data_IF_040127087995
#
_entry.id   IF_040127087995
#
_cell.length_a   1.000
_cell.length_b   1.000
_cell.length_c   1.000
_cell.angle_alpha   90.00
_cell.angle_beta   90.00
_cell.angle_gamma   90.00
#
_symmetry.space_group_name_H-M   'P 1'
#
loop_
_entity.id
_entity.type
_entity.pdbx_description
1 polymer ?
#
# COMPACT_ATOMS: atom_id res chain seq x y z
N UNK A 1 16.10 92.17 17.86
CA UNK A 1 16.49 90.86 19.60
C UNK A 1 15.38 89.60 19.39
N UNK A 2 15.73 88.48 18.68
CA UNK A 2 15.34 87.50 19.07
C UNK A 2 16.62 86.30 18.69
N UNK A 3 16.86 85.08 19.80
CA UNK A 3 18.11 84.39 19.32
C UNK A 3 17.37 82.58 18.93
N UNK A 4 18.33 82.54 18.15
CA UNK A 4 18.11 80.75 18.56
C UNK A 4 17.17 79.27 17.59
N UNK A 5 17.79 78.65 16.84
CA UNK A 5 18.70 77.62 17.34
C UNK A 5 18.70 76.84 15.95
N UNK A 6 19.55 76.87 15.34
CA UNK A 6 19.93 75.59 14.23
C UNK A 6 20.78 74.40 14.71
N UNK A 7 20.22 73.11 14.62
CA UNK A 7 21.11 72.35 14.82
C UNK A 7 21.31 71.47 13.79
N UNK A 8 22.65 70.87 13.70
CA UNK A 8 22.64 69.98 11.82
C UNK A 8 23.18 68.66 12.45
N UNK A 9 22.15 68.26 11.66
CA UNK A 9 21.53 66.75 11.22
C UNK A 9 22.65 65.75 10.49
N UNK A 10 23.81 65.85 11.07
CA UNK A 10 25.16 65.04 9.96
C UNK A 10 26.18 64.81 11.54
N UNK A 11 26.05 63.92 12.03
CA UNK A 11 26.92 62.76 12.99
C UNK A 11 26.32 61.57 13.18
N UNK A 12 25.64 60.68 12.20
CA UNK A 12 25.41 59.10 12.80
C UNK A 12 25.74 58.16 11.53
N UNK A 13 26.49 58.21 10.73
CA UNK A 13 26.80 57.63 9.67
C UNK A 13 28.20 56.50 9.99
N UNK A 14 28.74 56.48 10.76
CA UNK A 14 29.99 55.70 10.56
C UNK A 14 30.55 54.55 11.97
N UNK A 15 29.20 54.06 12.47
CA UNK A 15 29.58 52.48 13.16
C UNK A 15 28.25 51.88 13.09
N UNK A 16 28.56 50.45 13.17
CA UNK A 16 27.78 49.80 12.28
C UNK A 16 27.70 49.30 10.95
N UNK A 17 28.66 48.99 9.94
CA UNK A 17 28.69 48.08 8.82
C UNK A 17 27.84 46.26 9.05
N UNK A 18 27.81 46.18 10.44
CA UNK A 18 27.85 44.89 10.58
C UNK A 18 26.93 44.41 10.71
N UNK A 19 25.54 45.07 11.68
CA UNK A 19 24.18 45.00 11.66
C UNK A 19 23.42 45.10 10.71
N UNK A 20 23.66 45.60 9.68
CA UNK A 20 22.73 46.42 8.35
C UNK A 20 23.13 44.54 7.66
N UNK A 21 24.35 44.32 7.60
CA UNK A 21 24.52 42.19 6.67
C UNK A 21 23.99 41.87 7.71
N UNK A 22 23.44 41.74 8.49
CA UNK A 22 22.66 41.07 9.56
C UNK A 22 21.46 40.58 9.78
N UNK A 23 20.75 42.02 9.21
CA UNK A 23 19.35 42.12 9.04
C UNK A 23 18.85 42.42 7.52
N UNK A 24 19.52 41.96 6.42
CA UNK A 24 19.44 41.73 5.28
C UNK A 24 19.42 40.25 4.74
N UNK A 25 20.74 39.85 5.18
CA UNK A 25 20.33 38.18 5.63
C UNK A 25 19.38 37.72 6.41
N UNK A 26 18.96 38.12 7.21
CA UNK A 26 17.65 37.67 8.45
C UNK A 26 16.10 38.03 7.41
N UNK A 27 15.97 39.12 6.63
CA UNK A 27 15.13 39.23 6.11
C UNK A 27 15.14 38.24 4.82
N UNK A 28 16.05 37.96 3.78
CA UNK A 28 16.28 37.16 2.90
C UNK A 28 16.27 36.05 3.14
N UNK A 29 16.80 35.21 4.14
CA UNK A 29 16.46 34.13 4.91
C UNK A 29 14.55 33.74 5.23
N UNK A 30 14.25 34.75 5.48
CA UNK A 30 13.08 34.43 6.71
C UNK A 30 12.10 35.06 5.04
N UNK A 31 12.36 35.76 3.95
CA UNK A 31 11.53 35.70 3.04
C UNK A 31 11.43 34.25 2.19
N UNK A 32 12.40 33.94 1.81
CA UNK A 32 12.53 32.82 0.86
C UNK A 32 11.88 31.25 1.24
N UNK A 33 12.22 31.11 2.83
CA UNK A 33 12.02 29.65 3.44
C UNK A 33 10.26 30.12 4.36
N UNK A 34 9.91 31.35 4.69
CA UNK A 34 8.43 31.43 4.54
C UNK A 34 7.71 31.67 3.59
N UNK A 35 8.17 32.36 2.43
CA UNK A 35 7.21 32.43 0.70
C UNK A 35 6.99 31.03 0.35
N UNK A 36 8.32 30.39 0.32
CA UNK A 36 7.97 28.86 0.31
C UNK A 36 7.45 28.20 0.73
N UNK A 37 7.20 28.37 1.88
CA UNK A 37 6.15 27.48 2.95
C UNK A 37 4.51 28.28 2.51
N UNK A 38 4.94 28.93 2.57
CA UNK A 38 3.52 29.89 2.07
C UNK A 38 2.50 29.11 1.06
N UNK A 39 3.90 29.70 -0.06
CA UNK A 39 3.30 29.17 -1.24
C UNK A 39 3.37 27.66 -1.39
N UNK A 40 3.73 26.55 -1.05
CA UNK A 40 3.81 25.36 -0.95
C UNK A 40 2.34 25.10 -0.25
N UNK A 41 2.02 25.85 1.09
CA UNK A 41 0.79 25.67 1.69
C UNK A 41 -0.43 26.48 0.61
N UNK A 42 -0.37 27.37 0.09
CA UNK A 42 -1.06 27.89 -0.61
C UNK A 42 -1.61 27.02 -2.19
N UNK A 43 -0.51 26.37 -2.65
CA UNK A 43 -0.50 25.31 -3.77
C UNK A 43 -1.29 24.16 -3.64
N UNK A 44 -1.22 23.34 -1.82
CA UNK A 44 -1.62 22.59 -1.58
C UNK A 44 -3.21 22.38 -1.38
N UNK A 45 -3.85 23.27 -1.00
CA UNK A 45 -5.33 24.01 -0.90
C UNK A 45 -5.98 24.03 -2.08
N UNK A 46 -5.34 24.07 -3.47
CA UNK A 46 -6.26 24.70 -4.84
C UNK A 46 -6.58 23.76 -5.25
N UNK A 47 -6.01 22.66 -4.98
CA UNK A 47 -6.41 21.36 -5.92
C UNK A 47 -7.46 20.17 -5.02
N UNK A 48 -8.85 20.82 -5.25
CA UNK A 48 -9.93 19.89 -4.76
C UNK A 48 -9.92 18.74 -5.98
N UNK A 49 -9.53 17.05 -5.60
CA UNK A 49 -10.49 16.92 -6.53
C UNK A 49 -11.91 16.55 -6.30
N UNK A 50 -12.60 16.17 -7.04
CA UNK A 50 -13.80 15.94 -6.86
C UNK A 50 -13.76 14.28 -7.38
N UNK A 51 -14.94 12.98 -6.64
CA UNK A 51 -15.13 11.99 -7.60
C UNK A 51 -15.70 11.99 -8.84
N UNK A 52 -15.36 10.83 -9.88
CA UNK A 52 -15.72 10.60 -11.50
C UNK A 52 -17.18 9.85 -10.96
N UNK A 53 -17.70 10.10 -11.91
CA UNK A 53 -18.74 8.89 -12.18
C UNK A 53 -19.01 7.69 -11.89
N UNK A 54 -17.47 7.64 -12.95
CA UNK A 54 -17.21 6.37 -12.42
C UNK A 54 -16.16 6.12 -11.47
N UNK A 55 -15.79 6.12 -10.70
CA UNK A 55 -15.28 6.13 -9.30
C UNK A 55 -16.49 5.50 -8.66
N UNK A 56 -17.43 6.47 -8.63
CA UNK A 56 -18.72 6.38 -8.17
C UNK A 56 -19.88 5.01 -8.40
N UNK A 57 -19.44 4.42 -9.45
CA UNK A 57 -20.20 3.49 -10.33
C UNK A 57 -20.14 1.85 -9.62
N UNK A 58 -21.35 1.36 -9.20
CA UNK A 58 -21.55 0.30 -8.45
C UNK A 58 -20.66 -0.96 -9.22
N UNK A 59 -20.82 -0.64 -10.50
CA UNK A 59 -20.35 -1.79 -11.46
C UNK A 59 -18.94 -1.40 -12.00
N UNK A 60 -18.12 -0.43 -11.58
CA UNK A 60 -16.59 -0.39 -11.43
C UNK A 60 -15.99 -1.57 -10.52
N UNK A 61 -14.41 -1.22 -11.10
CA UNK A 61 -13.76 -2.41 -10.48
C UNK A 61 -12.12 -2.12 -10.09
N UNK A 62 -12.06 -2.56 -9.38
CA UNK A 62 -10.16 -2.79 -9.15
C UNK A 62 -9.19 -3.28 -9.72
N UNK A 63 -8.65 -2.15 -9.70
CA UNK A 63 -6.88 -2.64 -10.96
C UNK A 63 -5.88 -2.84 -9.50
N UNK A 64 -4.84 -4.09 -9.68
CA UNK A 64 -3.69 -3.53 -8.49
C UNK A 64 -2.47 -3.84 -9.54
N UNK A 65 -1.41 -3.18 -8.54
CA UNK A 65 -0.18 -3.69 -9.13
C UNK A 65 0.55 -4.73 -8.12
N UNK A 66 1.15 -5.41 -8.97
CA UNK A 66 1.96 -6.41 -7.77
C UNK A 66 3.30 -6.84 -8.34
N UNK A 67 4.23 -6.39 -7.41
CA UNK A 67 5.58 -6.98 -7.56
C UNK A 67 6.03 -8.34 -7.19
N UNK A 68 6.04 -9.35 -7.73
CA UNK A 68 6.43 -10.71 -6.97
C UNK A 68 7.90 -11.24 -6.93
N UNK A 69 8.21 -11.61 -6.03
CA UNK A 69 9.32 -12.82 -6.17
C UNK A 69 8.79 -13.99 -5.19
N UNK A 70 9.31 -14.56 -5.99
CA UNK A 70 9.07 -16.63 -5.49
C UNK A 70 7.93 -16.95 -4.42
N UNK A 71 7.12 -16.17 -5.03
CA UNK A 71 5.60 -16.31 -4.01
C UNK A 71 4.46 -17.17 -4.90
N UNK A 72 4.93 -18.59 -5.44
CA UNK A 72 3.76 -18.60 -6.79
C UNK A 72 3.22 -20.13 -5.75
N UNK A 73 3.32 -20.77 -4.49
CA UNK A 73 2.61 -21.37 -3.97
C UNK A 73 1.39 -20.12 -2.89
N UNK A 74 1.58 -19.53 -2.97
CA UNK A 74 0.53 -18.50 -2.40
C UNK A 74 -0.23 -17.88 -4.08
N UNK A 75 0.23 -17.50 -4.52
CA UNK A 75 -0.07 -16.56 -5.58
C UNK A 75 -1.89 -16.86 -6.78
N UNK A 76 -1.99 -18.31 -6.49
CA UNK A 76 -3.61 -18.50 -6.66
C UNK A 76 -4.60 -18.37 -5.63
N UNK A 77 -4.33 -18.45 -4.60
CA UNK A 77 -4.83 -18.05 -3.19
C UNK A 77 -5.15 -16.38 -3.44
N UNK A 78 -3.95 -15.50 -3.69
CA UNK A 78 -3.75 -14.74 -3.83
C UNK A 78 -4.41 -13.64 -4.57
N UNK A 79 -4.78 -14.04 -5.96
CA UNK A 79 -5.41 -13.69 -6.95
C UNK A 79 -6.69 -14.24 -7.02
N UNK A 80 -7.38 -15.42 -6.59
CA UNK A 80 -8.82 -16.04 -6.33
C UNK A 80 -9.65 -15.14 -5.40
N UNK A 81 -8.63 -14.57 -4.21
CA UNK A 81 -9.04 -14.01 -3.28
C UNK A 81 -9.73 -12.25 -3.36
N UNK A 82 -8.85 -11.80 -4.31
CA UNK A 82 -8.57 -10.27 -4.85
C UNK A 82 -9.88 -9.98 -6.29
N UNK A 83 -9.80 -11.32 -6.57
CA UNK A 83 -10.59 -11.14 -8.04
C UNK A 83 -12.03 -11.49 -7.62
N UNK A 84 -12.23 -12.11 -6.11
CA UNK A 84 -13.72 -12.18 -6.15
C UNK A 84 -13.68 -11.06 -5.17
N UNK A 85 -13.37 -10.40 -3.86
CA UNK A 85 -13.88 -9.62 -2.71
C UNK A 85 -13.11 -8.12 -3.46
N UNK A 86 -12.44 -7.73 -4.02
CA UNK A 86 -11.98 -6.67 -4.12
C UNK A 86 -12.83 -6.22 -6.06
N UNK A 87 -13.63 -6.87 -6.17
CA UNK A 87 -13.63 -7.35 -7.97
C UNK A 87 -12.69 -7.20 -8.98
N UNK A 88 -11.32 -7.84 -8.43
CA UNK A 88 -10.54 -7.31 -9.14
C UNK A 88 -10.06 -7.81 -10.93
N UNK A 89 -10.08 -6.85 -11.84
CA UNK A 89 -10.46 -7.19 -13.06
C UNK A 89 -9.14 -6.45 -13.88
N UNK A 90 -7.87 -5.84 -13.37
CA UNK A 90 -6.88 -5.64 -14.11
C UNK A 90 -5.94 -6.17 -12.70
N UNK A 91 -4.40 -6.61 -13.43
CA UNK A 91 -4.03 -6.89 -12.46
C UNK A 91 -2.31 -6.53 -13.32
N UNK A 92 -1.65 -5.62 -12.88
CA UNK A 92 -0.26 -5.54 -13.40
C UNK A 92 0.74 -6.36 -12.92
N UNK A 93 1.42 -7.46 -13.12
CA UNK A 93 2.49 -8.66 -12.21
C UNK A 93 3.60 -7.88 -12.42
N UNK A 94 4.73 -7.06 -12.13
CA UNK A 94 6.27 -7.35 -12.02
C UNK A 94 6.74 -8.04 -11.55
N UNK A 95 7.63 -9.04 -12.62
CA UNK A 95 8.17 -10.36 -11.74
C UNK A 95 9.79 -9.66 -11.44
N UNK A 96 10.02 -9.62 -10.48
CA UNK A 96 11.77 -9.16 -9.58
C UNK A 96 12.64 -10.26 -10.63
N UNK A 97 13.38 -9.71 -11.02
CA UNK A 97 14.67 -10.50 -11.91
C UNK A 97 15.59 -11.60 -11.12
N UNK A 98 15.52 -11.23 -9.64
CA UNK A 98 16.58 -12.36 -8.58
C UNK A 98 15.38 -13.38 -8.57
N UNK A 99 13.88 -13.37 -9.16
CA UNK A 99 13.11 -14.89 -8.74
C UNK A 99 13.66 -15.78 -9.48
N UNK A 100 13.61 -17.16 -8.56
CA UNK A 100 14.33 -18.52 -9.19
C UNK A 100 13.13 -19.24 -10.28
N UNK A 101 11.73 -18.52 -9.94
CA UNK A 101 10.36 -19.52 -9.78
C UNK A 101 9.76 -18.27 -10.94
N UNK A 102 8.97 -18.50 -11.92
CA UNK A 102 8.08 -17.64 -13.24
C UNK A 102 6.60 -17.91 -12.40
N UNK A 103 5.81 -16.72 -12.32
CA UNK A 103 4.32 -16.99 -12.13
C UNK A 103 3.52 -17.37 -13.55
N UNK A 104 4.08 -17.28 -14.73
CA UNK A 104 3.48 -17.16 -15.89
C UNK A 104 2.66 -18.31 -16.37
N UNK A 105 2.56 -19.50 -15.44
CA UNK A 105 1.42 -20.44 -15.91
C UNK A 105 0.23 -20.28 -15.07
N UNK A 106 0.05 -19.64 -13.64
CA UNK A 106 -0.56 -19.10 -12.84
C UNK A 106 -1.19 -17.89 -13.44
N UNK A 107 -0.97 -16.68 -13.86
CA UNK A 107 -0.91 -15.37 -14.43
C UNK A 107 -1.48 -15.85 -15.86
N UNK A 108 -1.25 -16.82 -16.87
CA UNK A 108 -2.04 -17.24 -17.88
C UNK A 108 -3.52 -17.80 -18.22
N UNK A 109 -3.30 -18.80 -16.76
CA UNK A 109 -4.52 -19.53 -16.05
C UNK A 109 -5.76 -18.75 -15.93
N UNK A 110 -5.28 -17.56 -15.04
CA UNK A 110 -6.52 -16.70 -14.88
C UNK A 110 -7.26 -15.79 -16.03
N UNK A 111 -5.91 -15.46 -16.87
CA UNK A 111 -6.08 -15.01 -18.22
C UNK A 111 -7.55 -15.73 -18.97
N UNK A 112 -7.20 -17.32 -19.35
CA UNK A 112 -7.88 -17.81 -20.11
C UNK A 112 -9.74 -18.14 -19.49
N UNK A 113 -9.40 -18.49 -18.18
CA UNK A 113 -10.51 -19.23 -17.21
C UNK A 113 -11.33 -18.01 -16.85
N UNK A 114 -10.89 -16.41 -17.03
CA UNK A 114 -11.81 -15.67 -16.38
C UNK A 114 -11.54 -14.11 -17.42
N UNK A 115 -12.59 -13.20 -16.73
CA UNK A 115 -12.36 -11.76 -17.37
C UNK A 115 -11.47 -11.13 -16.68
N UNK A 116 -10.78 -11.47 -15.82
CA UNK A 116 -9.40 -10.20 -15.24
C UNK A 116 -8.29 -10.58 -16.39
N UNK A 117 -7.90 -9.25 -16.76
CA UNK A 117 -6.68 -8.58 -17.44
C UNK A 117 -5.66 -9.15 -16.96
N UNK A 118 -4.75 -9.85 -17.05
CA UNK A 118 -3.03 -9.77 -16.76
C UNK A 118 -2.20 -9.63 -17.59
N UNK A 119 -1.39 -8.72 -16.73
CA UNK A 119 -0.36 -8.39 -17.79
C UNK A 119 1.43 -8.25 -17.02
N UNK A 120 2.06 -9.49 -17.60
CA UNK A 120 3.18 -9.52 -16.78
C UNK A 120 4.48 -8.78 -17.67
N UNK A 121 4.99 -7.75 -16.64
CA UNK A 121 6.34 -6.90 -17.29
C UNK A 121 7.64 -7.59 -16.14
N UNK A 122 8.31 -7.08 -16.68
CA UNK A 122 9.93 -7.50 -16.40
C UNK A 122 10.44 -5.93 -16.50
N UNK A 123 11.66 -5.41 -15.57
CA UNK A 123 12.38 -4.68 -15.48
C UNK A 123 12.82 -3.83 -16.58
N UNK A 124 12.53 -3.90 -17.48
CA UNK A 124 12.92 -3.24 -18.82
C UNK A 124 11.35 -2.21 -19.36
N UNK A 125 9.97 -2.97 -19.04
CA UNK A 125 8.91 -2.37 -19.20
C UNK A 125 8.42 -1.19 -18.32
N UNK A 126 9.54 -0.68 -17.31
CA UNK A 126 9.04 0.46 -16.08
C UNK A 126 10.29 0.92 -15.82
N UNK A 127 11.50 0.66 -15.35
CA UNK A 127 12.76 0.96 -14.89
C UNK A 127 13.37 1.73 -16.57
N UNK A 128 14.21 2.84 -16.02
CA UNK A 128 14.47 3.59 -17.09
C UNK A 128 16.08 3.51 -17.27
N UNK A 129 16.44 3.05 -18.88
CA UNK A 129 17.41 2.77 -19.74
C UNK A 129 19.01 3.14 -18.41
N UNK A 130 19.06 4.09 -17.45
CA UNK A 130 20.17 4.33 -17.17
C UNK A 130 20.17 3.69 -15.68
N UNK A 131 18.92 3.39 -15.07
CA UNK A 131 19.19 2.04 -14.16
C UNK A 131 19.26 0.68 -15.18
N UNK A 132 18.89 -0.07 -15.69
CA UNK A 132 18.87 -1.17 -16.06
C UNK A 132 20.63 -1.18 -16.78
N UNK A 133 21.17 -0.30 -17.07
CA UNK A 133 22.52 -0.11 -18.13
C UNK A 133 23.60 -0.12 -16.06
N UNK A 134 22.99 0.69 -15.31
CA UNK A 134 24.43 0.70 -13.90
C UNK A 134 23.82 -0.30 -12.81
N UNK A 135 22.74 -1.00 -12.89
CA UNK A 135 22.19 -1.71 -11.84
C UNK A 135 22.19 -1.09 -10.76
N UNK A 136 21.90 0.55 -10.57
CA UNK A 136 22.11 0.75 -9.62
C UNK A 136 20.80 2.04 -8.92
N UNK A 137 20.13 2.41 -8.32
CA UNK A 137 19.34 3.32 -8.04
C UNK A 137 19.95 5.28 -7.67
N UNK A 138 19.10 5.34 -8.13
CA UNK A 138 19.30 6.97 -7.83
C UNK A 138 19.51 7.42 -6.57
N UNK A 139 20.21 8.34 -6.17
CA UNK A 139 21.18 8.70 -4.99
C UNK A 139 20.02 9.20 -3.86
N UNK A 140 18.50 9.33 -3.71
CA UNK A 140 17.99 9.41 -3.14
C UNK A 140 17.53 8.34 -2.14
N UNK A 141 17.63 7.02 -2.97
CA UNK A 141 17.46 5.72 -2.31
C UNK A 141 18.57 4.83 -1.78
N UNK A 142 20.31 5.60 -1.77
CA UNK A 142 21.04 4.97 -1.17
C UNK A 142 21.02 5.61 -0.22
N UNK A 143 20.23 6.71 0.44
CA UNK A 143 20.53 7.20 1.98
C UNK A 143 20.12 6.36 2.81
N UNK A 144 20.88 5.99 3.86
CA UNK A 144 20.44 4.97 4.87
C UNK A 144 19.46 5.26 5.44
N UNK A 145 18.05 4.62 6.30
CA UNK A 145 17.79 4.99 6.78
C UNK A 145 18.20 4.22 8.95
N UNK A 146 17.39 5.23 9.39
CA UNK A 146 17.84 4.60 11.00
C UNK A 146 17.98 3.16 10.86
N UNK A 147 17.08 2.41 10.49
CA UNK A 147 16.46 0.99 10.05
C UNK A 147 17.63 0.33 9.38
N UNK A 148 18.79 0.89 8.34
CA UNK A 148 19.41 0.04 7.71
C UNK A 148 20.70 0.27 8.24
N UNK A 149 21.06 1.01 9.29
CA UNK A 149 22.40 1.16 9.85
C UNK A 149 22.86 -0.10 10.28
N UNK A 150 22.83 -1.13 10.75
CA UNK A 150 23.19 -2.78 10.81
C UNK A 150 23.20 -3.50 9.20
N UNK A 151 23.16 -3.20 8.20
CA UNK A 151 23.47 -3.64 7.20
C UNK A 151 25.14 -3.27 6.39
N UNK A 152 25.49 -4.37 5.79
CA UNK A 152 26.89 -3.75 5.15
C UNK A 152 26.35 -3.43 3.81
N UNK A 153 26.96 -2.33 2.99
CA UNK A 153 27.05 -1.80 1.72
C UNK A 153 26.63 -2.05 0.80
N UNK A 154 26.56 -3.72 1.15
CA UNK A 154 26.04 -4.32 0.13
C UNK A 154 24.65 -4.89 0.11
N UNK A 155 24.41 -5.26 1.05
CA UNK A 155 23.04 -5.27 1.50
C UNK A 155 22.14 -4.33 1.34
N UNK A 156 22.69 -3.09 1.83
CA UNK A 156 22.11 -1.95 1.47
C UNK A 156 22.06 -1.52 0.10
N UNK A 157 22.78 -1.76 -0.51
CA UNK A 157 22.44 -1.92 -2.15
C UNK A 157 21.24 -2.56 -2.47
N UNK A 158 21.54 -3.79 -2.54
CA UNK A 158 20.51 -4.73 -2.59
C UNK A 158 18.90 -4.36 -2.34
N UNK A 159 18.81 -3.47 -0.68
CA UNK A 159 17.59 -3.22 -0.30
C UNK A 159 17.54 -1.62 -1.08
N UNK A 160 18.39 -0.98 -1.34
CA UNK A 160 17.99 0.00 -2.10
C UNK A 160 17.77 -0.11 -3.59
N UNK A 161 18.32 -0.74 -4.14
CA UNK A 161 17.86 -1.32 -5.79
C UNK A 161 16.22 -1.69 -5.39
N UNK A 162 16.00 -3.12 -4.37
CA UNK A 162 14.36 -3.02 -4.41
C UNK A 162 13.21 -2.07 -4.31
N UNK A 163 13.94 -1.28 -3.17
CA UNK A 163 13.21 -0.16 -3.27
C UNK A 163 12.83 0.87 -4.14
N UNK A 164 14.02 1.21 -4.97
CA UNK A 164 13.37 2.01 -6.34
C UNK A 164 12.69 0.95 -7.00
N UNK A 165 12.91 -0.21 -7.32
CA UNK A 165 12.14 -1.27 -8.36
C UNK A 165 10.98 -0.89 -8.16
N UNK A 166 10.43 -1.38 -6.81
CA UNK A 166 8.91 -1.24 -6.12
C UNK A 166 8.56 0.35 -6.68
N UNK A 167 8.73 1.43 -6.11
CA UNK A 167 9.08 2.58 -6.46
C UNK A 167 8.48 2.89 -7.48
N UNK A 168 9.35 2.46 -8.81
CA UNK A 168 9.25 3.18 -10.37
C UNK A 168 8.72 1.52 -10.62
N UNK A 169 8.22 0.96 -10.41
CA UNK A 169 6.64 -0.22 -10.98
C UNK A 169 5.35 0.46 -10.52
N UNK A 170 5.52 0.99 -9.37
CA UNK A 170 4.25 1.48 -9.02
C UNK A 170 3.77 2.51 -9.65
N UNK A 171 4.80 3.67 -10.13
CA UNK A 171 4.39 5.05 -10.58
C UNK A 171 4.49 4.46 -12.45
N UNK A 172 4.83 3.36 -12.60
CA UNK A 172 4.61 2.87 -14.08
C UNK A 172 2.91 2.87 -14.18
N UNK A 173 3.32 1.36 -12.83
CA UNK A 173 1.88 1.31 -13.30
C UNK A 173 0.24 1.75 -12.39
N UNK A 174 0.12 2.90 -12.17
CA UNK A 174 -0.55 3.92 -11.97
C UNK A 174 -1.01 4.85 -13.28
N UNK A 175 0.26 4.76 -13.58
CA UNK A 175 0.17 5.68 -15.36
C UNK A 175 -0.50 4.65 -16.38
N UNK A 176 -0.07 3.37 -16.64
CA UNK A 176 -0.46 2.52 -17.15
C UNK A 176 -2.34 2.34 -17.10
N UNK A 177 -2.59 1.86 -15.69
CA UNK A 177 -3.96 1.77 -15.40
C UNK A 177 -4.65 3.26 -15.54
N UNK A 178 -4.16 3.99 -15.55
CA UNK A 178 -4.96 5.55 -16.31
C UNK A 178 -5.13 5.40 -17.17
N UNK A 179 -4.24 5.33 -18.22
CA UNK A 179 -4.17 5.43 -19.58
C UNK A 179 -5.05 3.98 -20.19
N UNK A 180 -5.75 3.04 -19.25
CA UNK A 180 -6.67 1.74 -19.47
C UNK A 180 -8.13 2.05 -18.91
N UNK A 181 -8.07 3.40 -18.39
CA UNK A 181 -8.94 3.60 -17.95
C UNK A 181 -9.45 3.11 -16.55
N UNK A 182 -8.73 2.77 -15.97
CA UNK A 182 -9.27 2.38 -14.56
C UNK A 182 -9.34 3.66 -13.69
N UNK A 183 -10.29 3.29 -12.61
CA UNK A 183 -10.50 4.23 -11.25
C UNK A 183 -9.13 3.84 -10.26
N UNK A 184 -9.99 2.90 -9.51
CA UNK A 184 -9.20 2.22 -8.00
C UNK A 184 -8.21 1.62 -8.53
N UNK A 185 -6.79 1.76 -8.09
CA UNK A 185 -5.42 0.67 -7.87
C UNK A 185 -4.92 1.30 -6.78
N UNK A 186 -4.71 -0.22 -6.38
CA UNK A 186 -3.67 -0.62 -5.51
C UNK A 186 -2.14 -1.22 -5.34
N UNK A 187 -1.65 -0.33 -4.68
CA UNK A 187 -0.23 -1.50 -4.29
C UNK A 187 -0.12 -2.34 -3.42
N UNK A 188 -0.35 -3.82 -3.89
CA UNK A 188 -0.55 -5.20 -2.52
C UNK A 188 0.46 -5.59 -2.63
N UNK A 189 0.86 -6.53 -1.59
CA UNK A 189 1.83 -7.65 -1.60
C UNK A 189 1.04 -9.02 -1.25
N UNK A 190 2.04 -10.24 -2.07
CA UNK A 190 1.23 -11.50 -2.11
C UNK A 190 0.66 -11.77 -0.35
N UNK A 191 1.06 -11.12 0.55
CA UNK A 191 1.12 -11.83 1.73
C UNK A 191 0.25 -10.76 2.24
N UNK A 192 -0.67 -9.88 1.85
CA UNK A 192 -1.90 -9.02 1.70
C UNK A 192 -3.08 -8.95 1.38
N UNK A 193 -3.92 -9.39 2.01
CA UNK A 193 -5.66 -9.46 1.79
C UNK A 193 -6.58 -7.90 2.31
N UNK A 194 -6.86 -7.97 1.37
CA UNK A 194 -7.81 -6.33 1.59
C UNK A 194 -9.22 -7.11 2.07
N UNK A 195 -9.65 -7.02 3.15
CA UNK A 195 -11.06 -7.15 3.95
C UNK A 195 -11.56 -6.11 4.80
N UNK A 196 -13.39 -6.23 4.06
CA UNK A 196 -14.06 -5.33 5.15
C UNK A 196 -14.40 -5.92 6.49
N UNK A 197 -13.62 -6.93 6.75
CA UNK A 197 -13.87 -7.54 7.95
C UNK A 197 -12.67 -6.89 9.09
N UNK A 198 -13.07 -5.95 9.66
CA UNK A 198 -12.05 -5.12 10.78
C UNK A 198 -12.15 -6.05 12.19
N UNK A 199 -10.56 -6.35 12.61
CA UNK A 199 -10.96 -7.24 13.73
C UNK A 199 -11.02 -6.53 14.74
N UNK A 200 -10.64 -5.17 14.79
CA UNK A 200 -11.09 -4.12 15.95
C UNK A 200 -12.03 -3.20 15.58
N UNK A 201 -13.27 -3.25 14.66
CA UNK A 201 -14.57 -2.46 14.76
C UNK A 201 -15.25 -2.80 16.39
N UNK A 202 -16.05 -1.90 16.53
CA UNK A 202 -17.08 -2.30 17.56
C UNK A 202 -17.66 -2.48 17.07
N UNK A 203 -18.45 -3.75 17.77
CA UNK A 203 -19.51 -4.26 17.36
C UNK A 203 -20.61 -3.46 17.53
N UNK A 204 -21.10 -2.58 16.63
CA UNK A 204 -22.88 -1.56 16.95
C UNK A 204 -23.40 -2.70 17.32
N UNK A 205 -23.83 -3.06 18.37
CA UNK A 205 -25.14 -4.01 18.23
C UNK A 205 -26.54 -3.86 17.75
N UNK A 206 -26.33 -2.90 16.94
CA UNK A 206 -27.38 -2.46 15.70
C UNK A 206 -27.58 -2.95 14.29
N UNK A 207 -26.08 -3.46 13.70
CA UNK A 207 -26.00 -3.71 12.30
C UNK A 207 -25.72 -5.19 12.29
N UNK A 208 -26.98 -5.49 12.65
CA UNK A 208 -27.09 -6.94 12.13
C UNK A 208 -27.50 -7.48 10.74
N UNK A 209 -27.41 -6.58 9.93
CA UNK A 209 -27.14 -6.95 8.89
C UNK A 209 -25.47 -6.78 8.10
N UNK A 210 -24.71 -7.79 8.63
CA UNK A 210 -23.26 -7.79 8.32
C UNK A 210 -23.64 -8.63 7.16
N UNK A 211 -23.92 -7.88 5.63
CA UNK A 211 -23.77 -8.17 4.37
C UNK A 211 -22.27 -9.21 4.66
N UNK A 212 -22.11 -10.49 3.69
CA UNK A 212 -21.27 -11.73 4.25
C UNK A 212 -20.07 -10.76 3.49
N UNK A 213 -18.93 -10.51 4.34
CA UNK A 213 -17.24 -9.46 3.53
C UNK A 213 -17.01 -10.37 2.41
N UNK A 214 -17.05 -11.41 2.29
CA UNK A 214 -16.78 -12.09 0.86
C UNK A 214 -17.61 -12.00 -0.21
N UNK A 215 -19.02 -11.45 -0.29
CA UNK A 215 -19.68 -11.09 -1.42
C UNK A 215 -19.05 -10.05 -2.23
N UNK A 216 -18.90 -10.45 -3.67
CA UNK A 216 -18.12 -9.89 -4.88
C UNK A 216 -18.76 -8.33 -4.14
N UNK A 217 -17.47 -7.29 -4.58
CA UNK A 217 -17.82 -5.53 -4.40
C UNK A 217 -17.83 -5.38 -2.96
N UNK A 218 -17.84 -6.28 -2.08
CA UNK A 218 -17.75 -5.64 -0.74
C UNK A 218 -17.08 -4.57 -0.15
N UNK A 219 -15.66 -4.36 -0.77
CA UNK A 219 -14.61 -3.75 -0.61
C UNK A 219 -15.03 -2.25 -1.54
N UNK A 220 -15.10 -2.55 -2.92
CA UNK A 220 -15.74 -1.04 -3.52
C UNK A 220 -16.90 -0.59 -2.64
N UNK A 221 -18.08 -0.94 -2.18
CA UNK A 221 -18.87 -0.25 -1.75
C UNK A 221 -18.83 0.33 -0.41
N UNK A 222 -17.62 0.17 -0.12
CA UNK A 222 -17.19 0.36 1.44
C UNK A 222 -16.26 1.51 1.21
N UNK A 223 -15.26 1.43 -0.10
CA UNK A 223 -14.50 2.95 -0.58
C UNK A 223 -15.25 3.84 -1.37
N UNK A 224 -16.64 3.40 -1.54
CA UNK A 224 -17.20 4.42 -2.73
C UNK A 224 -18.27 5.55 -1.83
N UNK A 225 -18.82 4.48 -0.54
CA UNK A 225 -19.47 4.94 1.11
C UNK A 225 -18.69 5.91 1.61
N UNK A 226 -17.68 5.41 1.95
CA UNK A 226 -16.55 6.61 2.98
C UNK A 226 -15.70 7.76 1.88
N UNK A 227 -15.74 7.70 0.24
CA UNK A 227 -15.48 8.83 -0.34
C UNK A 227 -16.79 9.99 -0.08
N UNK A 228 -17.86 9.18 -0.75
CA UNK A 228 -19.35 10.25 -0.63
C UNK A 228 -19.22 10.76 0.34
N UNK A 229 -18.72 10.29 2.06
CA UNK A 229 -18.56 11.00 3.31
C UNK A 229 -17.69 11.60 3.51
N UNK A 230 -16.84 11.34 2.76
CA UNK A 230 -15.43 12.08 3.36
C UNK A 230 -15.01 12.76 2.73
N UNK A 231 -15.45 13.64 1.54
CA UNK A 231 -14.63 13.71 0.12
C UNK A 231 -13.13 14.72 0.12
N UNK A 232 -12.68 14.97 1.46
CA UNK A 232 -11.84 15.65 1.84
C UNK A 232 -10.01 14.88 1.64
N UNK A 233 -10.44 13.19 1.76
CA UNK A 233 -9.89 12.60 1.60
C UNK A 233 -9.65 12.01 0.30
N UNK A 234 -10.22 12.43 -0.72
CA UNK A 234 -10.37 12.19 -2.24
C UNK A 234 -8.93 13.38 -2.82
N UNK A 235 -8.33 12.02 -3.51
CA UNK A 235 -8.40 11.11 -4.80
C UNK A 235 -7.73 9.53 -3.72
N UNK A 236 -7.20 9.87 -2.26
CA UNK A 236 -6.58 8.36 -1.68
C UNK A 236 -7.79 7.72 -0.67
N UNK A 237 -7.74 6.60 -0.48
CA UNK A 237 -8.44 5.90 0.45
C UNK A 237 -7.04 5.36 1.37
N UNK A 238 -6.92 5.90 2.73
CA UNK A 238 -5.88 4.59 3.42
C UNK A 238 -6.17 3.33 3.77
N UNK A 239 -5.64 2.45 4.11
CA UNK A 239 -6.20 1.14 4.26
C UNK A 239 -5.18 0.93 5.35
N UNK A 240 -5.06 0.66 6.46
CA UNK A 240 -4.37 0.08 7.76
C UNK A 240 -4.19 -1.61 7.38
N UNK A 241 -2.92 -2.00 8.00
CA UNK A 241 -2.06 -3.01 7.85
C UNK A 241 -2.68 -3.75 9.06
N UNK A 242 -3.31 -5.12 9.28
CA UNK A 242 -3.27 -5.82 10.62
C UNK A 242 -2.15 -7.26 10.37
N UNK A 243 -1.49 -7.42 11.20
CA UNK A 243 -0.34 -8.09 11.24
C UNK A 243 -1.12 -9.27 11.94
N UNK A 244 -1.21 -10.42 11.09
CA UNK A 244 -1.52 -11.83 11.56
C UNK A 244 -0.42 -12.75 11.55
N UNK A 245 0.53 -13.36 12.82
CA UNK A 245 1.14 -14.15 13.26
C UNK A 245 1.26 -15.47 12.60
N UNK A 246 2.03 -16.51 13.09
CA UNK A 246 2.54 -17.90 12.16
C UNK A 246 1.72 -18.70 13.21
N UNK A 247 0.79 -18.49 14.62
CA UNK A 247 0.23 -19.69 15.25
C UNK A 247 -0.70 -20.37 14.75
N UNK A 248 -0.58 -21.59 14.17
CA UNK A 248 -1.68 -21.99 14.04
C UNK A 248 -2.79 -22.71 14.40
N UNK A 249 -4.04 -22.57 13.61
CA UNK A 249 -5.21 -22.97 14.46
C UNK A 249 -5.56 -24.04 14.27
N UNK A 250 -5.82 -24.90 15.20
CA UNK A 250 -6.46 -25.88 15.13
C UNK A 250 -7.02 -26.96 14.05
N UNK A 251 -6.90 -28.15 13.96
CA UNK A 251 -7.77 -28.26 12.42
C UNK A 251 -8.91 -28.31 12.67
N UNK A 252 -10.23 -28.71 13.38
CA UNK A 252 -11.24 -27.84 13.30
C UNK A 252 -11.37 -26.48 12.81
N UNK A 253 -10.82 -26.18 13.36
CA UNK A 253 -10.70 -24.83 13.36
C UNK A 253 -10.48 -24.43 11.40
N UNK A 254 -9.11 -24.85 11.37
CA UNK A 254 -8.59 -24.39 9.61
C UNK A 254 -10.08 -25.32 8.78
N UNK A 255 -10.73 -26.17 8.95
CA UNK A 255 -11.67 -27.13 8.56
C UNK A 255 -12.98 -26.67 8.32
N UNK A 256 -13.22 -25.19 9.46
CA UNK A 256 -14.92 -25.07 9.61
C UNK A 256 -14.50 -24.00 8.41
N UNK A 257 -15.83 -24.26 7.68
CA UNK A 257 -16.44 -23.33 6.56
C UNK A 257 -15.80 -23.70 5.10
N UNK A 258 -14.88 -24.91 4.89
CA UNK A 258 -14.59 -24.75 3.96
C UNK A 258 -14.81 -25.92 2.95
N UNK A 259 -14.94 -25.45 1.37
CA UNK A 259 -15.72 -26.39 0.93
C UNK A 259 -15.26 -27.58 0.64
N UNK A 260 -15.53 -29.00 0.64
CA UNK A 260 -15.13 -30.43 0.99
C UNK A 260 -13.97 -30.74 -0.40
N UNK A 261 -13.69 -30.29 -1.61
CA UNK A 261 -12.95 -30.56 -2.28
C UNK A 261 -11.26 -29.73 -1.99
N UNK A 262 -11.31 -28.63 -1.33
CA UNK A 262 -10.74 -28.34 -0.80
C UNK A 262 -9.26 -28.46 0.46
N UNK A 263 -8.23 -28.51 0.59
CA UNK A 263 -7.35 -28.60 1.60
C UNK A 263 -7.22 -27.44 2.41
N UNK A 264 -7.72 -27.10 3.70
CA UNK A 264 -7.76 -26.00 4.13
C UNK A 264 -6.13 -25.80 4.52
N UNK A 265 -5.64 -26.33 4.94
CA UNK A 265 -3.98 -26.50 5.10
C UNK A 265 -3.41 -25.83 4.17
N UNK A 266 -3.76 -25.54 2.88
CA UNK A 266 -3.05 -24.79 1.57
C UNK A 266 -3.16 -23.56 1.54
N UNK A 267 -3.77 -22.92 2.49
CA UNK A 267 -4.67 -21.37 2.26
C UNK A 267 -3.77 -20.68 3.56
N UNK A 268 -3.18 -19.77 3.43
CA UNK A 268 -2.64 -18.79 4.32
C UNK A 268 -3.97 -18.31 5.46
N UNK A 269 -5.03 -18.14 4.79
CA UNK A 269 -6.22 -17.24 4.89
C UNK A 269 -6.77 -18.07 5.92
N UNK A 270 -6.60 -19.41 5.83
CA UNK A 270 -7.13 -20.55 6.90
C UNK A 270 -6.78 -20.90 7.82
N UNK A 271 -5.05 -20.96 7.75
CA UNK A 271 -4.12 -21.42 8.55
C UNK A 271 -3.87 -20.13 10.23
N UNK A 272 -3.89 -19.02 9.90
CA UNK A 272 -3.10 -18.17 10.09
C UNK A 272 -4.92 -16.99 11.22
N UNK A 273 -5.15 -17.22 12.34
CA UNK A 273 -6.56 -16.59 12.51
C UNK A 273 -5.68 -15.57 13.56
N UNK A 274 -4.39 -15.51 13.84
CA UNK A 274 -4.16 -15.04 15.53
C UNK A 274 -3.15 -13.26 15.13
N UNK A 275 -4.11 -12.48 15.25
CA UNK A 275 -3.20 -11.15 14.73
C UNK A 275 -2.75 -10.44 15.91
N UNK A 276 -2.18 -9.01 15.75
CA UNK A 276 -1.67 -8.22 16.62
C UNK A 276 -2.59 -7.23 17.52
N UNK A 277 -2.50 -6.83 18.20
CA UNK A 277 -3.28 -5.75 18.91
C UNK A 277 -2.98 -4.32 18.19
N UNK A 278 -3.70 -3.31 18.51
CA UNK A 278 -3.38 -1.95 17.58
C UNK A 278 -2.11 -1.22 18.03
N UNK A 279 -1.51 -1.14 19.58
CA UNK A 279 -0.25 -0.80 20.37
C UNK A 279 1.09 -1.49 19.56
N UNK A 280 0.59 -2.45 19.36
CA UNK A 280 1.49 -3.51 18.74
C UNK A 280 1.86 -3.33 17.25
N UNK A 281 0.45 -3.28 16.19
CA UNK A 281 0.65 -2.87 14.93
C UNK A 281 1.60 -1.55 14.77
N UNK A 282 2.16 -0.55 15.73
CA UNK A 282 2.29 0.72 15.60
C UNK A 282 3.96 0.41 15.59
N UNK A 283 4.06 -0.43 16.19
CA UNK A 283 5.66 -0.83 16.09
C UNK A 283 6.14 -1.60 15.07
N UNK A 284 5.66 -2.62 13.93
CA UNK A 284 6.18 -3.60 13.18
C UNK A 284 5.19 -3.29 11.94
N UNK A 285 4.28 -2.43 11.90
CA UNK A 285 4.05 -1.87 10.72
C UNK A 285 3.65 -0.51 10.55
N UNK A 286 4.62 0.40 10.11
CA UNK A 286 4.39 1.60 10.21
C UNK A 286 3.55 2.60 9.43
N UNK A 287 3.23 1.64 8.10
CA UNK A 287 2.43 2.57 6.98
C UNK A 287 1.19 1.44 6.29
N UNK A 288 0.26 2.70 6.23
CA UNK A 288 -0.85 2.05 5.37
C UNK A 288 -0.46 1.85 4.66
N UNK A 289 -1.49 0.73 3.24
CA UNK A 289 -1.40 1.20 2.12
C UNK A 289 -2.69 2.10 1.57
N UNK A 290 -2.19 2.54 0.49
CA UNK A 290 -3.69 3.30 -0.33
C UNK A 290 -3.95 2.98 -1.97
N UNK A 291 -5.05 3.02 -1.78
CA UNK A 291 -5.93 3.06 -2.82
C UNK A 291 -6.35 4.20 -3.78
N UNK A 292 -5.94 3.75 -4.46
CA UNK A 292 -5.60 5.83 -5.37
C UNK A 292 -6.57 5.65 -6.71
N UNK A 293 -7.37 6.49 -6.74
CA UNK A 293 -8.17 6.49 -8.10
C UNK A 293 -7.49 7.50 -8.68
N UNK A 294 -6.87 6.54 -9.54
CA UNK A 294 -5.98 7.77 -10.71
C UNK A 294 -7.10 8.18 -11.82
N UNK A 295 -8.02 7.86 -12.06
CA UNK A 295 -8.81 8.93 -12.82
C UNK A 295 -8.95 10.26 -12.61
N UNK A 296 -8.82 10.52 -11.58
CA UNK A 296 -8.51 12.05 -11.17
C UNK A 296 -7.57 12.82 -11.42
N UNK A 297 -6.12 12.03 -11.61
CA UNK A 297 -4.85 12.12 -11.45
C UNK A 297 -4.66 13.14 -12.43
N UNK A 298 -4.25 14.32 -12.82
CA UNK A 298 -3.47 14.98 -14.30
C UNK A 298 -2.13 14.45 -14.41
N UNK A 299 -2.05 14.05 -15.76
CA UNK A 299 -1.31 13.12 -16.49
C UNK A 299 0.37 13.80 -15.87
N UNK A 300 0.68 15.15 -15.50
CA UNK A 300 1.87 15.56 -15.29
C UNK A 300 2.23 14.77 -13.82
N UNK A 301 1.30 14.39 -12.49
CA UNK A 301 1.28 13.56 -11.72
C UNK A 301 1.56 12.04 -11.88
N UNK A 302 1.36 11.40 -13.09
CA UNK A 302 2.11 10.49 -13.55
C UNK A 302 2.92 10.60 -14.20
N UNK A 303 3.80 11.61 -14.77
CA UNK A 303 4.87 11.26 -15.62
C UNK A 303 5.71 11.02 -14.55
N UNK A 304 6.11 10.95 -13.05
CA UNK A 304 7.28 10.73 -12.61
C UNK A 304 7.45 9.20 -12.56
N UNK A 305 8.74 9.10 -12.86
CA UNK A 305 9.60 8.04 -12.82
C UNK A 305 9.07 7.01 -11.71
N UNK A 306 9.21 7.89 -10.15
CA UNK A 306 9.18 7.03 -9.53
C UNK A 306 7.80 7.54 -8.05
N UNK A 307 7.33 6.77 -7.50
CA UNK A 307 6.09 7.44 -6.40
C UNK A 307 7.14 7.76 -5.14
N UNK A 308 6.81 9.01 -4.30
CA UNK A 308 7.69 8.92 -3.22
C UNK A 308 7.82 7.68 -2.48
N UNK A 309 6.56 6.57 -2.14
CA UNK A 309 6.59 5.31 -1.31
C UNK A 309 5.77 4.82 -2.00
N UNK A 310 5.57 3.22 -2.04
CA UNK A 310 4.43 2.37 -2.37
C UNK A 310 3.31 2.77 -1.45
N UNK A 311 3.67 3.17 0.23
CA UNK A 311 2.59 3.29 0.96
C UNK A 311 2.01 4.33 0.57
N UNK A 312 2.78 5.30 0.06
CA UNK A 312 1.91 6.75 0.25
C UNK A 312 2.34 7.24 -1.13
N UNK A 313 2.21 7.00 -2.36
CA UNK A 313 2.76 7.43 -3.85
C UNK A 313 2.67 8.89 -4.02
N UNK A 314 1.40 9.46 -3.81
CA UNK A 314 1.70 11.18 -3.65
C UNK A 314 1.28 12.19 -2.35
N UNK A 315 2.70 12.05 -1.93
CA UNK A 315 2.65 13.03 0.08
C UNK A 315 1.75 13.90 -0.35
N UNK A 316 1.60 15.03 -1.37
CA UNK A 316 1.37 16.24 -1.17
C UNK A 316 -0.74 16.31 -1.73
N UNK A 317 -0.89 15.25 -2.39
CA UNK A 317 -2.28 14.40 -2.61
C UNK A 317 -2.96 13.91 -1.76
N UNK A 318 -2.45 12.62 -0.87
CA UNK A 318 -2.65 11.84 0.09
C UNK A 318 -2.19 12.31 1.24
N UNK A 319 -2.51 13.74 1.58
CA UNK A 319 -1.74 14.48 2.81
C UNK A 319 -2.14 13.31 4.18
N UNK A 320 -3.05 13.71 3.90
CA UNK A 320 -4.21 13.61 5.41
C UNK A 320 -4.70 12.11 5.42
N UNK A 321 -3.36 11.25 5.32
CA UNK A 321 -2.60 9.86 5.66
C UNK A 321 -2.68 9.64 6.80
N UNK A 322 -3.46 9.71 7.97
CA UNK A 322 -2.89 10.05 9.17
C UNK A 322 -2.20 8.43 9.81
N UNK A 323 -0.68 8.97 9.88
CA UNK A 323 -0.25 7.90 10.73
C UNK A 323 -0.46 6.90 11.81
N UNK A 324 -0.84 5.80 12.32
CA UNK A 324 -1.37 5.21 13.11
C UNK A 324 -0.94 5.30 14.32
N UNK A 325 0.52 5.63 13.95
CA UNK A 325 1.37 6.00 15.02
C UNK A 325 0.62 7.11 16.38
N UNK A 326 0.06 8.19 15.44
CA UNK A 326 -0.31 9.00 16.35
C UNK A 326 -2.05 9.07 16.40
N UNK A 327 -2.61 8.51 16.33
CA UNK A 327 -3.92 7.67 16.02
C UNK A 327 -4.53 6.78 16.02
N UNK A 328 -3.88 5.68 16.94
CA UNK A 328 -5.14 4.30 17.19
C UNK A 328 -5.51 4.26 17.40
N UNK A 329 -7.21 5.19 17.65
CA UNK A 329 -8.21 4.76 17.39
C UNK A 329 -8.96 4.90 15.70
N UNK A 330 -8.20 5.51 15.14
CA UNK A 330 -8.28 4.90 13.50
C UNK A 330 -8.35 3.92 13.44
N UNK A 331 -7.92 2.94 13.71
CA UNK A 331 -7.71 1.01 13.18
C UNK A 331 -9.40 0.79 13.81
N UNK A 332 -10.50 1.26 14.58
CA UNK A 332 -11.25 0.58 14.66
C UNK A 332 -12.25 1.33 13.99
N UNK A 333 -12.02 2.17 13.51
CA UNK A 333 -13.10 3.13 12.63
C UNK A 333 -13.13 2.74 11.45
N UNK A 334 -12.20 2.10 10.88
CA UNK A 334 -11.48 1.70 9.32
C UNK A 334 -12.48 0.74 8.94
N UNK A 335 -13.60 1.28 7.61
CA UNK A 335 -14.21 -0.18 7.28
C UNK A 335 -13.64 -0.90 6.30
N UNK A 336 -12.40 -0.84 6.11
CA UNK A 336 -11.63 -2.12 5.30
C UNK A 336 -10.22 -1.89 5.96
N UNK A 337 -9.61 -3.09 5.72
CA UNK A 337 -8.09 -3.53 6.53
C UNK A 337 -7.55 -4.24 5.45
N UNK A 338 -6.31 -4.22 5.70
CA UNK A 338 -5.13 -5.21 5.03
C UNK A 338 -4.77 -6.24 6.02
N UNK A 339 -5.37 -7.58 5.74
CA UNK A 339 -4.17 -8.91 6.58
C UNK A 339 -3.23 -9.05 6.01
N UNK A 340 -2.01 -8.79 7.00
CA UNK A 340 -1.26 -9.17 6.29
C UNK A 340 -0.26 -10.63 7.26
N UNK A 341 -0.21 -11.22 6.43
CA UNK A 341 0.31 -12.79 6.82
C UNK A 341 1.76 -12.95 6.76
N UNK A 342 2.58 -13.07 7.93
CA UNK A 342 3.75 -13.56 7.91
C UNK A 342 4.07 -15.02 7.48
N UNK A 343 2.64 -15.86 7.59
CA UNK A 343 2.87 -17.18 7.18
C UNK A 343 3.90 -18.03 7.85
N UNK A 344 4.63 -19.25 6.81
CA UNK A 344 5.20 -20.11 7.29
C UNK A 344 6.24 -19.78 7.58
N UNK A 345 8.07 -20.18 8.30
CA UNK A 345 8.84 -20.26 8.75
C UNK A 345 9.95 -20.79 6.68
N UNK A 346 9.32 -21.38 6.89
CA UNK A 346 9.70 -22.41 5.30
C UNK A 346 8.89 -20.98 4.33
N UNK A 347 8.02 -20.61 4.31
CA UNK A 347 7.64 -20.21 3.11
C UNK A 347 8.37 -18.23 3.47
N UNK A 348 8.78 -17.81 4.78
CA UNK A 348 9.07 -16.55 4.91
C UNK A 348 10.53 -16.55 4.33
N UNK A 349 11.59 -17.62 4.96
CA UNK A 349 13.05 -17.72 4.60
C UNK A 349 13.10 -18.37 3.70
N UNK A 350 12.54 -18.64 2.63
CA UNK A 350 12.65 -19.65 1.55
C UNK A 350 13.48 -18.42 0.33
N UNK A 351 12.47 -17.14 0.65
CA UNK A 351 12.88 -16.30 -0.58
C UNK A 351 14.17 -15.65 -0.04
N UNK A 352 15.07 -15.44 -1.21
CA UNK A 352 16.64 -14.88 -1.04
C UNK A 352 16.42 -13.79 -1.03
N UNK A 353 16.14 -12.88 0.17
CA UNK A 353 16.23 -11.41 0.72
C UNK A 353 16.55 -11.62 2.27
N UNK A 354 17.77 -10.65 2.30
CA UNK A 354 18.46 -10.11 3.06
C UNK A 354 17.66 -9.56 4.12
N UNK A 355 16.94 -8.84 3.97
CA UNK A 355 15.92 -8.69 4.92
C UNK A 355 14.90 -9.33 5.73
N UNK A 356 14.92 -10.36 5.51
CA UNK A 356 14.55 -12.07 6.12
C UNK A 356 15.01 -12.30 7.11
N UNK A 357 14.82 -12.64 7.97
CA UNK A 357 15.78 -13.82 9.32
C UNK A 357 15.13 -14.45 10.05
N UNK A 358 15.70 -15.06 10.67
CA UNK A 358 14.62 -15.73 11.85
C UNK A 358 13.85 -14.65 13.07
N UNK A 359 14.97 -13.79 13.55
CA UNK A 359 14.76 -12.97 14.35
C UNK A 359 13.73 -11.59 13.91
N UNK A 360 13.92 -11.21 12.63
CA UNK A 360 12.46 -10.74 12.12
C UNK A 360 11.08 -11.70 12.11
N UNK A 361 11.69 -12.88 11.74
CA UNK A 361 9.71 -13.71 11.81
C UNK A 361 9.78 -13.56 12.87
N UNK A 362 10.57 -14.12 13.69
CA UNK A 362 9.90 -14.67 15.74
C UNK A 362 9.22 -13.44 15.99
N UNK A 363 9.86 -12.19 15.71
CA UNK A 363 8.79 -11.19 16.23
C UNK A 363 7.66 -10.97 15.64
N UNK A 364 7.25 -11.31 14.70
CA UNK A 364 5.92 -11.18 13.66
C UNK A 364 5.28 -12.49 14.08
N UNK A 365 5.78 -13.64 13.75
CA UNK A 365 4.86 -14.86 14.32
C UNK A 365 4.29 -15.22 15.26
N UNK A 366 4.78 -14.37 16.47
CA UNK A 366 4.44 -14.59 17.39
C UNK A 366 3.28 -14.33 18.34
N UNK A 367 2.88 -13.17 16.47
CA UNK A 367 0.79 -12.28 17.14
C UNK A 367 0.01 -12.89 17.69
N UNK A 368 -0.53 -13.05 18.80
CA UNK A 368 -1.49 -13.80 19.54
C UNK A 368 -2.72 -12.56 20.38
N UNK A 369 -3.01 -11.62 20.01
CA UNK A 369 -2.81 -10.89 20.69
C UNK A 369 -4.78 -10.25 20.40
N UNK A 370 -5.12 -11.45 19.51
CA UNK A 370 -6.70 -11.67 19.26
C UNK A 370 -6.41 -12.57 18.02
N UNK A 371 -8.13 -13.16 18.06
CA UNK A 371 -7.74 -14.18 16.93
C UNK A 371 -9.44 -13.60 16.06
N UNK A 372 -9.47 -13.53 14.84
CA UNK A 372 -10.52 -13.62 14.17
C UNK A 372 -10.64 -14.20 12.82
N UNK A 373 -12.27 -14.50 12.60
CA UNK A 373 -12.24 -15.43 11.21
C UNK A 373 -13.26 -15.08 9.80
N UNK A 374 -13.24 -13.41 10.26
CA UNK A 374 -13.71 -12.73 9.09
C UNK A 374 -13.50 -12.64 7.59
N UNK A 375 -12.28 -13.37 7.85
CA UNK A 375 -11.35 -13.11 5.88
C UNK A 375 -11.45 -14.61 5.67
N UNK A 376 -12.45 -15.91 6.42
CA UNK A 376 -12.63 -17.00 6.40
C UNK A 376 -13.51 -17.75 5.20
N UNK A 377 -14.73 -16.84 4.87
CA UNK A 377 -15.80 -17.46 4.25
C UNK A 377 -15.68 -17.06 3.05
N UNK A 378 -14.60 -16.37 2.54
CA UNK A 378 -14.44 -16.15 0.97
C UNK A 378 -14.38 -17.56 -0.01
N UNK A 379 -13.44 -18.61 0.58
CA UNK A 379 -13.46 -19.81 -0.09
C UNK A 379 -15.20 -20.38 -0.90
N UNK A 380 -15.62 -20.12 0.00
CA UNK A 380 -16.60 -20.81 -0.12
C UNK A 380 -17.62 -20.01 -0.82
N UNK A 381 -17.76 -18.44 -0.46
CA UNK A 381 -18.57 -17.61 -1.44
C UNK A 381 -17.35 -17.77 -2.98
N UNK A 382 -16.38 -17.60 -2.91
CA UNK A 382 -15.79 -17.89 -4.10
C UNK A 382 -16.36 -19.17 -5.23
N UNK A 383 -16.22 -20.22 -4.40
CA UNK A 383 -16.28 -21.75 -4.59
C UNK A 383 -17.93 -21.31 -5.44
N UNK A 384 -18.98 -20.77 -4.57
CA UNK A 384 -20.28 -20.55 -4.94
C UNK A 384 -20.35 -19.96 -6.17
N UNK A 385 -20.01 -19.02 -6.71
CA UNK A 385 -19.79 -18.06 -7.26
C UNK A 385 -19.18 -18.39 -8.82
N UNK A 386 -18.37 -18.89 -8.65
CA UNK A 386 -17.39 -19.71 -10.03
C UNK A 386 -17.57 -21.02 -10.17
N UNK A 387 -18.52 -22.03 -9.17
CA UNK A 387 -18.74 -23.26 -9.44
C UNK A 387 -17.57 -24.17 -9.36
N UNK A 388 -17.34 -25.08 -8.61
CA UNK A 388 -16.45 -26.27 -7.95
C UNK A 388 -15.64 -26.59 -9.05
N UNK A 389 -15.85 -27.04 -10.17
CA UNK A 389 -15.01 -27.15 -11.70
C UNK A 389 -13.92 -26.09 -11.48
N UNK A 390 -14.68 -24.99 -11.69
CA UNK A 390 -13.59 -23.86 -11.72
C UNK A 390 -12.83 -22.92 -10.98
N UNK A 391 -13.18 -22.45 -9.88
CA UNK A 391 -12.77 -22.67 -8.84
C UNK A 391 -11.30 -23.60 -8.08
N UNK A 392 -11.26 -25.28 -8.66
CA UNK A 392 -10.62 -26.21 -8.51
C UNK A 392 -9.65 -26.26 -9.56
N UNK A 393 -9.86 -25.46 -10.83
CA UNK A 393 -9.00 -25.10 -12.33
C UNK A 393 -8.58 -24.01 -11.86
N UNK A 394 -9.03 -22.75 -11.23
CA UNK A 394 -7.97 -21.62 -11.00
C UNK A 394 -6.78 -21.55 -9.92
N UNK A 395 -7.73 -21.98 -8.69
CA UNK A 395 -6.65 -22.37 -7.43
C UNK A 395 -5.25 -23.24 -7.83
N UNK A 396 -5.99 -24.64 -8.83
CA UNK A 396 -4.59 -25.42 -9.09
C UNK A 396 -4.59 -26.89 -7.77
N UNK A 397 -4.08 -27.65 -8.36
CA UNK A 397 -3.77 -28.54 -7.94
C UNK A 397 -3.45 -28.70 -6.41
N UNK A 398 -2.80 -28.36 -5.88
CA UNK A 398 -2.02 -27.82 -4.77
C UNK A 398 -2.71 -27.82 -3.43
N UNK A 399 -4.07 -26.78 -4.20
CA UNK A 399 -4.93 -26.74 -2.92
C UNK A 399 -6.46 -28.28 -3.07
N UNK A 400 -6.60 -29.11 -3.60
CA UNK A 400 -7.21 -30.04 -3.78
C UNK A 400 -6.85 -31.33 -2.71
N UNK A 401 -7.99 -31.58 -2.07
CA UNK A 401 -7.80 -32.76 -1.37
C UNK A 401 -7.85 -34.51 -2.08
#
# INVERSE_FOLDING_TARGET
MSYGLHYPLWLLHRRFPFIFLILISFHAFLSTSFLAKLSRDYHLHLFRYEPTPQALDPTSSFSACLLVKDDNAILSEWIAYHYHVLRLRRLIVAVDPTSTESPSEILERYNRLTDLEIIQWKDEDYLSPDFLRKHQPVEPFLRRGSADNYLSPEKMRQVATHRYRQSAFFAACLKEMKVRGSSYVIHIDTDEFVTTENPFAEANEGDLHQESASTEDSVLIKVQRHIQEHNHDYPCYSVFRVPYGSIESTEEQVNAMVPRHFDAQQFETLRWRHHSSPEKMMLIEHYPKVIVDVSVLPAERLSRETVSSIHRPFWDICEHIQQPAEHPELYREQAIVINHYVGSWERYGSKNDDRRNQVTYESRASANEGAYDGIRPWLQDFTDAMGVARATALLGSQYQR
#
